data_IF_008467923622
#
_entry.id   IF_008467923622
#
_cell.length_a   1.000
_cell.length_b   1.000
_cell.length_c   1.000
_cell.angle_alpha   90.00
_cell.angle_beta   90.00
_cell.angle_gamma   90.00
#
_symmetry.space_group_name_H-M   'P 1'
#
loop_
_entity.id
_entity.type
_entity.pdbx_description
1 polymer ?
2 non-polymer ?
#
# COMPACT_ATOMS: atom_id res chain seq x y z
N UNK A 20 7.61 33.22 -6.88
CA UNK A 20 6.84 32.04 -7.26
C UNK A 20 5.97 31.55 -6.12
N UNK A 21 5.20 30.50 -6.38
CA UNK A 21 4.37 29.89 -5.35
C UNK A 21 3.94 28.49 -5.79
N UNK A 22 3.06 27.90 -5.02
CA UNK A 22 2.67 26.52 -5.24
C UNK A 22 1.19 26.45 -5.53
N UNK A 23 0.52 27.59 -5.37
CA UNK A 23 -0.90 27.72 -5.69
C UNK A 23 -1.28 27.12 -7.04
N UNK A 24 -0.55 27.44 -8.13
CA UNK A 24 -0.88 26.85 -9.43
C UNK A 24 -1.01 25.34 -9.37
N UNK A 25 -0.06 24.73 -8.68
CA UNK A 25 0.08 23.30 -8.72
C UNK A 25 -0.75 22.61 -7.65
N UNK A 26 -1.13 23.38 -6.63
CA UNK A 26 -1.97 22.82 -5.58
C UNK A 26 -3.43 22.86 -6.03
N UNK A 27 -3.73 23.82 -6.88
CA UNK A 27 -5.05 23.93 -7.51
C UNK A 27 -5.35 22.63 -8.22
N UNK A 28 -4.36 22.13 -8.94
CA UNK A 28 -4.51 20.91 -9.68
C UNK A 28 -4.57 19.65 -8.81
N UNK A 29 -3.81 19.64 -7.73
CA UNK A 29 -3.85 18.52 -6.80
C UNK A 29 -5.18 18.43 -6.05
N UNK A 30 -5.65 19.57 -5.54
CA UNK A 30 -6.86 19.62 -4.69
C UNK A 30 -8.03 18.66 -4.97
N UNK A 31 -8.57 18.65 -6.21
CA UNK A 31 -9.78 17.85 -6.48
C UNK A 31 -9.71 16.40 -6.03
N UNK A 32 -8.53 15.81 -6.11
CA UNK A 32 -8.34 14.40 -5.82
C UNK A 32 -8.32 14.11 -4.33
N UNK A 33 -8.20 15.17 -3.53
CA UNK A 33 -8.10 14.99 -2.09
C UNK A 33 -9.47 15.00 -1.47
N UNK A 34 -9.75 13.98 -0.67
CA UNK A 34 -11.09 13.85 -0.09
C UNK A 34 -11.08 13.94 1.42
N UNK A 35 -12.25 14.16 1.99
CA UNK A 35 -12.44 14.03 3.42
C UNK A 35 -13.08 12.69 3.72
N UNK A 36 -12.68 12.09 4.82
CA UNK A 36 -13.19 10.78 5.19
C UNK A 36 -13.70 10.76 6.63
N UNK A 37 -15.02 10.62 6.79
CA UNK A 37 -15.59 10.53 8.12
C UNK A 37 -16.10 9.12 8.42
N UNK A 38 -15.75 8.61 9.60
CA UNK A 38 -16.06 7.25 9.97
C UNK A 38 -16.86 7.17 11.27
N UNK A 39 -17.90 6.34 11.26
CA UNK A 39 -18.71 6.11 12.45
C UNK A 39 -18.82 4.61 12.72
N UNK A 40 -18.52 4.23 13.97
CA UNK A 40 -18.65 2.85 14.42
C UNK A 40 -18.99 2.78 15.90
N UNK A 41 -18.51 1.74 16.59
CA UNK A 41 -18.72 1.62 18.03
C UNK A 41 -17.53 0.98 18.74
N UNK A 71 -20.77 5.48 20.56
CA UNK A 71 -20.67 5.87 19.16
C UNK A 71 -19.29 6.49 18.85
N UNK A 72 -18.82 6.23 17.64
CA UNK A 72 -17.46 6.52 17.20
C UNK A 72 -17.51 7.65 16.17
N UNK A 73 -16.48 8.48 16.16
CA UNK A 73 -16.35 9.53 15.15
C UNK A 73 -14.89 9.68 14.74
N UNK A 74 -14.55 9.24 13.53
CA UNK A 74 -13.18 9.38 13.01
C UNK A 74 -13.15 10.28 11.78
N UNK A 75 -12.07 11.05 11.66
CA UNK A 75 -11.91 11.97 10.54
C UNK A 75 -10.47 11.98 10.02
N UNK A 76 -10.34 11.84 8.71
CA UNK A 76 -9.05 11.94 8.04
C UNK A 76 -9.26 12.34 6.59
N UNK A 77 -8.18 12.36 5.82
CA UNK A 77 -8.29 12.67 4.41
C UNK A 77 -8.01 11.43 3.58
N UNK A 78 -8.06 11.58 2.26
CA UNK A 78 -7.73 10.49 1.38
C UNK A 78 -7.48 11.01 -0.02
N UNK A 79 -6.83 10.20 -0.84
CA UNK A 79 -6.55 10.57 -2.22
C UNK A 79 -7.27 9.65 -3.23
N UNK A 80 -7.94 10.25 -4.21
CA UNK A 80 -8.53 9.47 -5.29
C UNK A 80 -7.45 8.98 -6.27
N UNK A 81 -7.38 7.67 -6.47
CA UNK A 81 -6.36 7.09 -7.34
C UNK A 81 -6.87 6.78 -8.75
N UNK A 82 -8.04 6.17 -8.83
CA UNK A 82 -8.63 5.80 -10.11
C UNK A 82 -10.07 6.31 -10.15
N UNK A 83 -10.29 7.43 -10.84
CA UNK A 83 -11.64 8.03 -10.97
C UNK A 83 -12.55 7.18 -11.85
N UNK A 84 -11.98 6.38 -12.75
CA UNK A 84 -12.79 5.54 -13.63
C UNK A 84 -13.27 4.30 -12.91
N UNK A 85 -12.82 4.11 -11.67
CA UNK A 85 -13.28 2.99 -10.86
C UNK A 85 -13.76 3.45 -9.47
N UNK A 86 -13.51 4.72 -9.16
CA UNK A 86 -13.94 5.31 -7.91
C UNK A 86 -13.09 4.87 -6.73
N UNK A 87 -11.79 4.70 -6.96
CA UNK A 87 -10.93 4.14 -5.93
C UNK A 87 -10.12 5.21 -5.20
N UNK A 88 -10.22 5.20 -3.88
CA UNK A 88 -9.49 6.16 -3.05
C UNK A 88 -8.68 5.41 -1.99
N UNK A 89 -7.60 6.05 -1.56
CA UNK A 89 -6.74 5.49 -0.53
C UNK A 89 -6.61 6.46 0.65
N UNK A 90 -6.58 5.92 1.85
CA UNK A 90 -6.47 6.70 3.06
C UNK A 90 -5.75 5.86 4.09
N UNK A 91 -5.63 6.34 5.32
CA UNK A 91 -4.93 5.57 6.34
C UNK A 91 -5.78 4.42 6.87
N UNK A 92 -5.11 3.38 7.37
CA UNK A 92 -5.79 2.17 7.78
C UNK A 92 -6.49 2.33 9.11
N UNK A 93 -5.86 3.08 10.01
CA UNK A 93 -6.39 3.22 11.36
C UNK A 93 -7.56 4.19 11.42
N UNK A 94 -7.79 4.94 10.36
CA UNK A 94 -8.92 5.86 10.33
C UNK A 94 -10.22 5.09 10.18
N UNK A 95 -10.17 4.04 9.37
CA UNK A 95 -11.35 3.25 9.08
C UNK A 95 -11.37 1.99 9.94
N UNK A 96 -10.75 2.07 11.11
CA UNK A 96 -10.74 0.94 12.03
C UNK A 96 -12.06 0.87 12.82
N UNK A 97 -12.60 -0.34 12.91
CA UNK A 97 -13.94 -0.58 13.47
C UNK A 97 -14.99 0.21 12.71
N UNK A 98 -14.74 0.42 11.43
CA UNK A 98 -15.61 1.24 10.61
C UNK A 98 -16.95 0.56 10.38
N UNK A 99 -18.01 1.29 10.69
CA UNK A 99 -19.35 0.83 10.45
C UNK A 99 -19.97 1.69 9.37
N UNK A 100 -19.73 3.00 9.46
CA UNK A 100 -20.12 3.93 8.42
C UNK A 100 -18.94 4.77 7.95
N UNK A 101 -18.46 4.48 6.76
CA UNK A 101 -17.42 5.29 6.15
C UNK A 101 -18.05 6.22 5.14
N UNK A 102 -18.06 7.50 5.45
CA UNK A 102 -18.60 8.46 4.50
C UNK A 102 -17.54 9.42 3.96
N UNK A 103 -17.52 9.55 2.63
CA UNK A 103 -16.57 10.39 1.91
C UNK A 103 -17.25 11.65 1.40
N UNK A 104 -16.59 12.78 1.59
CA UNK A 104 -17.10 14.03 1.09
C UNK A 104 -16.05 14.58 0.12
N UNK A 105 -16.49 14.94 -1.08
CA UNK A 105 -15.62 15.42 -2.14
C UNK A 105 -15.34 16.90 -2.04
N UNK A 106 -14.74 17.45 -3.08
CA UNK A 106 -14.43 18.87 -3.08
C UNK A 106 -15.69 19.66 -3.36
N UNK A 107 -16.48 19.17 -4.31
CA UNK A 107 -17.76 19.79 -4.68
C UNK A 107 -18.85 19.51 -3.64
N UNK A 108 -18.45 18.93 -2.51
CA UNK A 108 -19.37 18.70 -1.41
C UNK A 108 -20.24 17.46 -1.50
N UNK A 109 -20.15 16.75 -2.62
CA UNK A 109 -20.91 15.51 -2.80
C UNK A 109 -20.56 14.52 -1.70
N UNK A 110 -21.46 14.33 -0.75
CA UNK A 110 -21.25 13.32 0.28
C UNK A 110 -21.64 11.96 -0.27
N UNK A 111 -20.71 11.01 -0.17
CA UNK A 111 -20.94 9.67 -0.71
C UNK A 111 -20.51 8.59 0.27
N UNK A 112 -21.14 7.42 0.18
CA UNK A 112 -20.78 6.31 1.03
C UNK A 112 -19.73 5.43 0.34
N UNK A 113 -18.89 4.79 1.15
CA UNK A 113 -17.74 4.07 0.63
C UNK A 113 -17.74 2.61 1.05
N UNK A 114 -17.02 1.82 0.28
CA UNK A 114 -16.92 0.38 0.52
C UNK A 114 -15.44 0.01 0.71
N UNK A 115 -15.09 -0.45 1.91
CA UNK A 115 -13.72 -0.86 2.17
C UNK A 115 -13.36 -2.13 1.41
N UNK A 116 -12.61 -1.97 0.33
CA UNK A 116 -12.13 -3.12 -0.43
C UNK A 116 -11.15 -3.90 0.43
N UNK A 117 -10.35 -3.16 1.20
CA UNK A 117 -9.38 -3.78 2.08
C UNK A 117 -8.38 -2.76 2.59
N UNK A 118 -7.46 -3.21 3.44
CA UNK A 118 -6.50 -2.33 4.04
C UNK A 118 -5.28 -3.09 4.50
N UNK A 119 -4.19 -2.36 4.72
CA UNK A 119 -2.93 -2.97 5.12
C UNK A 119 -2.47 -2.33 6.42
N UNK A 120 -2.02 -3.14 7.37
CA UNK A 120 -1.66 -2.68 8.71
C UNK A 120 -0.28 -2.05 8.72
N UNK A 121 0.69 -2.83 8.24
CA UNK A 121 2.10 -2.47 8.32
C UNK A 121 2.46 -1.13 7.64
N UNK A 122 1.81 -0.80 6.53
CA UNK A 122 2.02 0.51 5.90
C UNK A 122 0.98 1.53 6.36
N UNK A 123 0.05 1.08 7.22
CA UNK A 123 -1.10 1.89 7.63
C UNK A 123 -1.86 2.44 6.42
N UNK A 124 -2.23 1.57 5.51
CA UNK A 124 -2.94 2.00 4.33
C UNK A 124 -4.20 1.18 4.15
N UNK A 125 -5.22 1.79 3.55
CA UNK A 125 -6.47 1.11 3.28
C UNK A 125 -7.08 1.63 1.99
N UNK A 126 -7.86 0.78 1.33
CA UNK A 126 -8.43 1.12 0.04
C UNK A 126 -9.95 1.12 0.10
N UNK A 127 -10.57 2.14 -0.47
CA UNK A 127 -12.02 2.25 -0.47
C UNK A 127 -12.54 2.41 -1.90
N UNK A 128 -13.75 1.94 -2.14
CA UNK A 128 -14.35 2.11 -3.46
C UNK A 128 -15.54 3.05 -3.41
N UNK A 129 -15.68 3.85 -4.45
CA UNK A 129 -16.78 4.78 -4.58
C UNK A 129 -17.53 4.43 -5.87
N UNK A 130 -18.84 4.32 -5.78
CA UNK A 130 -19.67 3.99 -6.95
C UNK A 130 -20.22 5.28 -7.56
N UNK A 131 -19.31 6.12 -8.04
CA UNK A 131 -19.68 7.41 -8.60
C UNK A 131 -18.84 7.77 -9.83
N UNK A 132 -19.28 8.79 -10.56
CA UNK A 132 -18.62 9.20 -11.80
C UNK A 132 -18.26 10.69 -11.78
N UNK A 133 -17.65 11.15 -12.86
CA UNK A 133 -17.21 12.54 -13.07
C UNK A 133 -15.93 12.97 -12.35
N UNK A 134 -15.45 12.07 -11.48
CA UNK A 134 -14.31 12.35 -10.60
C UNK A 134 -13.02 12.77 -11.33
N UNK A 135 -12.25 13.63 -10.68
CA UNK A 135 -10.92 13.98 -11.20
C UNK A 135 -9.85 13.56 -10.21
N UNK A 136 -8.68 13.23 -10.74
CA UNK A 136 -7.56 12.83 -9.90
C UNK A 136 -6.46 13.87 -10.05
N UNK A 137 -5.28 13.53 -9.54
CA UNK A 137 -4.14 14.41 -9.65
C UNK A 137 -3.09 13.79 -10.54
N UNK A 138 -2.06 14.55 -10.86
CA UNK A 138 -0.90 13.99 -11.55
C UNK A 138 -0.03 13.27 -10.51
N UNK A 139 0.32 12.02 -10.80
CA UNK A 139 1.08 11.23 -9.82
C UNK A 139 2.50 10.88 -10.29
N UNK A 140 3.47 10.98 -9.38
CA UNK A 140 4.86 10.83 -9.73
C UNK A 140 5.54 9.52 -9.36
N UNK A 141 6.87 9.52 -9.40
CA UNK A 141 7.64 8.35 -9.02
C UNK A 141 8.43 8.65 -7.76
N UNK A 142 8.25 7.83 -6.74
CA UNK A 142 8.97 7.99 -5.49
C UNK A 142 10.43 7.57 -5.62
N UNK A 143 10.78 6.98 -6.75
CA UNK A 143 12.17 6.60 -7.00
C UNK A 143 13.02 7.83 -7.31
N UNK A 144 12.40 8.82 -7.94
CA UNK A 144 13.10 10.05 -8.29
C UNK A 144 13.30 10.93 -7.06
N UNK A 145 12.61 10.58 -5.99
CA UNK A 145 12.65 11.35 -4.74
C UNK A 145 14.01 11.33 -4.05
N UNK A 146 14.48 12.50 -3.67
CA UNK A 146 15.73 12.64 -2.92
C UNK A 146 15.53 13.62 -1.76
N UNK A 147 16.28 13.40 -0.69
CA UNK A 147 16.24 14.31 0.44
C UNK A 147 16.69 15.71 -0.02
N UNK A 148 15.93 16.73 0.39
CA UNK A 148 16.16 18.08 -0.10
C UNK A 148 15.06 18.55 -1.03
N UNK A 149 14.38 17.61 -1.65
CA UNK A 149 13.24 17.91 -2.50
C UNK A 149 12.17 18.60 -1.66
N UNK A 150 11.59 19.67 -2.18
CA UNK A 150 10.49 20.34 -1.49
C UNK A 150 9.27 19.45 -1.54
N UNK A 151 8.31 19.73 -0.67
CA UNK A 151 7.25 18.76 -0.42
C UNK A 151 6.08 19.43 0.29
N UNK A 152 4.85 19.07 -0.10
CA UNK A 152 3.66 19.63 0.53
C UNK A 152 2.65 18.57 0.94
N UNK A 153 2.24 18.63 2.20
CA UNK A 153 1.29 17.67 2.75
C UNK A 153 -0.11 18.23 2.75
N UNK A 154 -0.95 17.73 1.86
CA UNK A 154 -2.32 18.21 1.72
C UNK A 154 -3.33 17.28 2.38
N UNK A 155 -4.45 17.85 2.83
CA UNK A 155 -5.53 17.05 3.36
C UNK A 155 -6.85 17.76 3.26
N UNK A 156 -7.88 17.16 3.83
CA UNK A 156 -9.22 17.72 3.83
C UNK A 156 -9.93 17.33 5.12
N UNK A 157 -9.56 17.98 6.23
CA UNK A 157 -10.13 17.61 7.54
C UNK A 157 -11.55 18.14 7.73
N UNK A 158 -11.91 19.17 6.95
CA UNK A 158 -13.21 19.82 7.09
C UNK A 158 -13.87 20.04 5.74
N UNK A 159 -15.18 19.79 5.68
CA UNK A 159 -15.96 20.06 4.48
C UNK A 159 -15.45 19.34 3.24
N UNK A 167 -9.50 22.99 2.86
CA UNK A 167 -8.24 22.29 2.63
C UNK A 167 -7.21 22.63 3.70
N UNK A 168 -6.04 22.02 3.60
CA UNK A 168 -4.96 22.20 4.57
C UNK A 168 -3.62 21.68 4.03
N UNK A 169 -2.75 22.59 3.63
CA UNK A 169 -1.44 22.24 3.09
C UNK A 169 -0.27 22.84 3.86
N UNK A 170 0.72 22.01 4.14
CA UNK A 170 1.92 22.44 4.85
C UNK A 170 3.17 22.10 4.04
N UNK A 171 4.18 22.95 4.18
CA UNK A 171 5.35 22.90 3.32
C UNK A 171 6.54 22.41 4.12
N UNK A 172 7.44 21.72 3.44
CA UNK A 172 8.67 21.25 4.04
C UNK A 172 9.50 20.55 2.98
N UNK A 173 10.53 19.85 3.41
CA UNK A 173 11.31 19.02 2.50
C UNK A 173 11.33 17.57 2.94
N UNK A 174 11.92 16.72 2.11
CA UNK A 174 12.18 15.33 2.48
C UNK A 174 13.42 15.28 3.36
N UNK A 175 13.28 14.69 4.55
CA UNK A 175 14.33 14.70 5.57
C UNK A 175 15.25 13.50 5.50
N UNK A 176 14.67 12.35 5.15
CA UNK A 176 15.42 11.10 5.05
C UNK A 176 14.63 10.12 4.19
N UNK A 177 15.28 9.05 3.75
CA UNK A 177 14.62 8.03 2.95
C UNK A 177 15.04 6.62 3.40
N UNK A 189 10.29 1.62 5.32
CA UNK A 189 10.68 2.25 4.07
C UNK A 189 9.83 3.47 3.77
N UNK A 190 9.66 4.33 4.76
CA UNK A 190 8.87 5.53 4.59
C UNK A 190 9.68 6.78 4.32
N UNK A 191 8.96 7.85 4.04
CA UNK A 191 9.57 9.14 3.74
C UNK A 191 9.42 10.05 4.96
N UNK A 192 10.53 10.52 5.50
CA UNK A 192 10.49 11.47 6.61
C UNK A 192 10.49 12.91 6.10
N UNK A 193 9.71 13.77 6.75
CA UNK A 193 9.56 15.14 6.27
C UNK A 193 9.26 16.11 7.42
N UNK A 194 9.70 17.35 7.25
CA UNK A 194 9.42 18.38 8.24
C UNK A 194 8.20 19.20 7.86
N UNK A 195 7.48 18.76 6.82
CA UNK A 195 6.16 19.30 6.55
C UNK A 195 5.30 18.72 7.64
N UNK A 196 4.39 19.52 8.17
CA UNK A 196 3.61 19.13 9.33
C UNK A 196 2.39 18.31 8.93
N UNK A 197 2.41 17.03 9.29
CA UNK A 197 1.26 16.18 9.13
C UNK A 197 0.42 16.27 10.40
N UNK A 198 -0.87 15.97 10.29
CA UNK A 198 -1.80 16.04 11.42
C UNK A 198 -2.76 14.86 11.41
N UNK A 199 -3.56 14.70 12.48
CA UNK A 199 -4.68 13.77 12.37
C UNK A 199 -5.56 14.13 11.18
N UNK A 200 -5.92 15.40 11.07
CA UNK A 200 -6.79 15.86 10.00
C UNK A 200 -6.30 15.54 8.60
N UNK A 201 -4.98 15.40 8.44
CA UNK A 201 -4.39 15.26 7.12
C UNK A 201 -3.49 14.03 6.96
N UNK A 202 -3.75 13.03 7.79
CA UNK A 202 -3.16 11.70 7.60
C UNK A 202 -4.00 10.95 6.56
N UNK A 203 -3.35 10.09 5.80
CA UNK A 203 -4.03 9.41 4.72
C UNK A 203 -4.20 10.32 3.51
N UNK A 204 -3.75 11.56 3.63
CA UNK A 204 -3.79 12.51 2.53
C UNK A 204 -2.54 12.51 1.67
N UNK A 205 -2.49 13.48 0.75
CA UNK A 205 -1.48 13.49 -0.30
C UNK A 205 -0.22 14.26 0.05
N UNK A 206 0.92 13.58 -0.04
CA UNK A 206 2.19 14.26 -0.04
C UNK A 206 2.63 14.48 -1.49
N UNK A 207 2.81 15.72 -1.90
CA UNK A 207 3.22 15.96 -3.28
C UNK A 207 4.54 16.73 -3.41
N UNK A 208 5.23 16.53 -4.53
CA UNK A 208 6.47 17.26 -4.81
C UNK A 208 6.24 18.70 -5.28
N UNK A 209 7.32 19.36 -5.68
CA UNK A 209 7.27 20.77 -6.06
C UNK A 209 6.61 20.97 -7.42
N UNK A 210 6.16 19.87 -8.02
CA UNK A 210 5.65 19.85 -9.37
C UNK A 210 4.20 19.42 -9.29
N UNK A 211 3.73 19.21 -8.07
CA UNK A 211 2.36 18.80 -7.82
C UNK A 211 2.13 17.31 -8.04
N UNK A 212 3.21 16.57 -8.27
CA UNK A 212 3.07 15.15 -8.49
C UNK A 212 2.93 14.47 -7.14
N UNK A 213 1.98 13.56 -7.07
CA UNK A 213 1.73 12.77 -5.88
C UNK A 213 2.87 11.79 -5.64
N UNK A 214 3.66 12.02 -4.61
CA UNK A 214 4.80 11.15 -4.33
C UNK A 214 4.65 10.31 -3.08
N UNK A 215 3.57 10.52 -2.34
CA UNK A 215 3.40 9.78 -1.10
C UNK A 215 2.07 10.00 -0.40
N UNK A 216 1.74 9.08 0.50
CA UNK A 216 0.52 9.16 1.29
C UNK A 216 0.80 9.41 2.77
N UNK A 217 0.19 10.44 3.34
CA UNK A 217 0.50 10.83 4.72
C UNK A 217 0.09 9.79 5.73
N UNK A 218 0.85 9.66 6.81
CA UNK A 218 0.45 8.77 7.89
C UNK A 218 0.49 9.47 9.24
N UNK A 219 0.05 8.77 10.28
CA UNK A 219 0.00 9.34 11.62
C UNK A 219 1.19 8.85 12.46
N UNK A 220 1.68 9.68 13.37
CA UNK A 220 2.73 9.30 14.33
C UNK A 220 2.45 9.90 15.71
N UNK A 228 6.19 16.92 17.53
CA UNK A 228 7.43 16.19 17.27
C UNK A 228 8.36 16.94 16.31
N UNK A 229 7.78 17.56 15.29
CA UNK A 229 8.54 18.26 14.25
C UNK A 229 8.90 17.34 13.09
N UNK A 230 8.36 16.12 13.10
CA UNK A 230 8.75 15.08 12.16
C UNK A 230 7.55 14.29 11.62
N UNK A 231 7.34 14.31 10.30
CA UNK A 231 6.28 13.56 9.66
C UNK A 231 6.77 12.37 8.84
N UNK A 232 5.88 11.42 8.57
CA UNK A 232 6.18 10.25 7.74
C UNK A 232 5.14 9.98 6.67
N UNK A 233 5.60 9.64 5.47
CA UNK A 233 4.69 9.22 4.40
C UNK A 233 5.16 7.92 3.73
N UNK A 234 4.25 7.24 3.06
CA UNK A 234 4.58 6.01 2.37
C UNK A 234 4.75 6.31 0.90
N UNK A 235 5.95 6.01 0.34
CA UNK A 235 6.28 6.32 -1.05
C UNK A 235 5.22 5.75 -1.98
N UNK A 236 4.67 6.57 -2.85
CA UNK A 236 3.51 6.20 -3.65
C UNK A 236 3.72 4.94 -4.51
N UNK A 237 4.97 4.60 -4.81
CA UNK A 237 5.22 3.36 -5.52
C UNK A 237 4.76 2.20 -4.65
N UNK A 238 5.29 2.15 -3.45
CA UNK A 238 4.90 1.15 -2.46
C UNK A 238 3.40 1.20 -2.19
N UNK A 239 2.86 2.42 -2.11
CA UNK A 239 1.43 2.58 -1.85
C UNK A 239 0.60 1.94 -2.94
N UNK A 240 0.97 2.20 -4.19
CA UNK A 240 0.23 1.65 -5.32
C UNK A 240 0.39 0.14 -5.39
N UNK A 241 1.57 -0.37 -5.04
CA UNK A 241 1.75 -1.80 -4.99
C UNK A 241 0.78 -2.51 -4.02
N UNK A 242 0.57 -1.94 -2.83
CA UNK A 242 -0.34 -2.59 -1.88
C UNK A 242 -1.78 -2.47 -2.32
N UNK A 243 -2.14 -1.34 -2.92
CA UNK A 243 -3.53 -1.10 -3.31
C UNK A 243 -3.92 -2.11 -4.37
N UNK A 244 -2.98 -2.42 -5.25
CA UNK A 244 -3.27 -3.32 -6.36
C UNK A 244 -3.51 -4.73 -5.88
N UNK A 245 -2.73 -5.14 -4.88
CA UNK A 245 -2.86 -6.47 -4.31
C UNK A 245 -4.25 -6.57 -3.70
N UNK A 246 -4.65 -5.53 -2.98
CA UNK A 246 -5.98 -5.46 -2.38
C UNK A 246 -7.04 -5.47 -3.48
N UNK A 247 -6.81 -4.75 -4.56
CA UNK A 247 -7.77 -4.69 -5.66
C UNK A 247 -7.89 -6.03 -6.38
N UNK A 248 -6.75 -6.64 -6.71
CA UNK A 248 -6.74 -7.90 -7.43
C UNK A 248 -7.10 -9.10 -6.57
N UNK A 249 -6.69 -9.09 -5.30
CA UNK A 249 -6.89 -10.26 -4.46
C UNK A 249 -7.84 -10.08 -3.28
N UNK A 250 -8.15 -8.83 -2.92
CA UNK A 250 -9.01 -8.56 -1.78
C UNK A 250 -8.25 -8.63 -0.47
N UNK A 251 -6.94 -8.71 -0.57
CA UNK A 251 -6.09 -8.83 0.62
C UNK A 251 -4.64 -8.52 0.28
N UNK A 252 -3.76 -8.62 1.28
CA UNK A 252 -2.34 -8.42 1.06
C UNK A 252 -1.52 -9.07 2.15
N UNK A 253 -0.55 -9.88 1.74
CA UNK A 253 0.23 -10.66 2.68
C UNK A 253 1.70 -10.61 2.29
N UNK A 254 2.52 -10.07 3.19
CA UNK A 254 3.94 -9.85 2.93
C UNK A 254 4.75 -10.99 3.51
N UNK A 255 5.52 -11.67 2.66
CA UNK A 255 6.23 -12.86 3.08
C UNK A 255 7.64 -12.61 3.56
N UNK A 256 8.60 -12.92 2.71
CA UNK A 256 9.98 -12.75 3.09
C UNK A 256 10.81 -11.87 2.18
N UNK A 257 11.53 -10.94 2.78
CA UNK A 257 12.45 -10.11 2.03
C UNK A 257 11.97 -9.39 0.78
N UNK A 258 10.93 -8.59 0.89
CA UNK A 258 10.45 -7.84 -0.25
C UNK A 258 9.49 -8.46 -1.24
N UNK A 259 8.95 -9.61 -0.89
CA UNK A 259 7.99 -10.29 -1.76
C UNK A 259 6.61 -10.29 -1.15
N UNK A 260 5.61 -10.44 -2.02
CA UNK A 260 4.22 -10.48 -1.60
C UNK A 260 3.68 -11.85 -1.97
N UNK A 261 2.99 -12.49 -1.04
CA UNK A 261 2.40 -13.79 -1.33
C UNK A 261 0.87 -13.80 -1.21
N UNK A 262 0.27 -14.82 -1.82
CA UNK A 262 -1.17 -14.94 -1.85
C UNK A 262 -1.55 -16.42 -1.68
N UNK A 263 -2.79 -16.66 -1.26
CA UNK A 263 -3.29 -18.02 -1.13
C UNK A 263 -3.47 -18.59 -2.53
N UNK A 264 -2.79 -19.70 -2.81
CA UNK A 264 -2.97 -20.37 -4.09
C UNK A 264 -4.26 -21.18 -4.04
N UNK A 265 -5.36 -20.49 -4.31
CA UNK A 265 -6.69 -21.09 -4.34
C UNK A 265 -6.76 -22.07 -5.48
N UNK A 266 -7.66 -23.06 -5.37
CA UNK A 266 -7.93 -24.00 -6.46
C UNK A 266 -8.16 -23.30 -7.80
N UNK A 267 -8.96 -22.24 -7.83
CA UNK A 267 -9.25 -21.58 -9.12
C UNK A 267 -8.02 -20.91 -9.71
N UNK A 268 -7.13 -20.47 -8.83
CA UNK A 268 -5.88 -19.86 -9.23
C UNK A 268 -4.92 -20.93 -9.73
N UNK A 269 -4.99 -22.10 -9.10
CA UNK A 269 -4.11 -23.21 -9.46
C UNK A 269 -4.34 -23.62 -10.91
N UNK A 270 -5.60 -23.80 -11.27
CA UNK A 270 -5.93 -24.27 -12.61
C UNK A 270 -5.98 -23.13 -13.61
N UNK A 271 -5.78 -21.92 -13.12
CA UNK A 271 -5.61 -20.79 -14.00
C UNK A 271 -4.14 -20.72 -14.42
N UNK A 272 -3.29 -21.49 -13.73
CA UNK A 272 -1.86 -21.50 -14.02
C UNK A 272 -1.37 -22.88 -14.46
N UNK A 273 -2.30 -23.72 -14.91
CA UNK A 273 -1.95 -25.01 -15.48
C UNK A 273 -1.74 -26.13 -14.48
N UNK A 274 -1.79 -25.79 -13.20
CA UNK A 274 -1.63 -26.78 -12.14
C UNK A 274 -2.93 -27.56 -11.90
N UNK A 275 -2.87 -28.55 -11.00
CA UNK A 275 -4.04 -29.33 -10.67
C UNK A 275 -4.92 -28.59 -9.66
N UNK A 276 -6.20 -28.95 -9.60
CA UNK A 276 -7.09 -28.38 -8.61
C UNK A 276 -6.57 -28.70 -7.21
N UNK A 277 -6.06 -29.92 -7.04
CA UNK A 277 -5.59 -30.41 -5.74
C UNK A 277 -4.22 -29.89 -5.31
N UNK A 278 -3.61 -29.00 -6.10
CA UNK A 278 -2.27 -28.53 -5.80
C UNK A 278 -2.25 -27.39 -4.78
N UNK A 279 -1.29 -27.42 -3.87
CA UNK A 279 -1.23 -26.42 -2.81
C UNK A 279 0.13 -25.73 -2.66
N UNK A 280 0.08 -24.47 -2.25
CA UNK A 280 1.28 -23.70 -2.00
C UNK A 280 1.01 -22.23 -1.77
N UNK A 281 2.08 -21.44 -1.62
CA UNK A 281 1.96 -20.01 -1.44
C UNK A 281 2.44 -19.26 -2.68
N UNK A 282 1.49 -18.82 -3.51
CA UNK A 282 1.76 -18.09 -4.74
C UNK A 282 2.51 -16.78 -4.50
N UNK A 283 3.59 -16.56 -5.24
CA UNK A 283 4.26 -15.26 -5.13
C UNK A 283 3.66 -14.23 -6.08
N UNK A 284 2.91 -13.30 -5.51
CA UNK A 284 2.11 -12.36 -6.30
C UNK A 284 2.92 -11.16 -6.80
N UNK A 285 4.13 -11.01 -6.28
CA UNK A 285 5.04 -9.94 -6.70
C UNK A 285 6.41 -10.03 -6.02
N UNK A 286 7.48 -9.91 -6.81
CA UNK A 286 8.82 -9.83 -6.27
C UNK A 286 9.44 -8.47 -6.55
N UNK A 287 9.68 -7.71 -5.49
CA UNK A 287 10.27 -6.38 -5.64
C UNK A 287 11.72 -6.43 -6.11
N UNK A 288 12.05 -5.54 -7.03
CA UNK A 288 13.34 -5.59 -7.71
C UNK A 288 14.53 -5.36 -6.80
N UNK A 289 15.60 -6.13 -7.03
CA UNK A 289 16.84 -6.07 -6.24
C UNK A 289 16.69 -6.38 -4.74
N UNK A 290 15.62 -7.08 -4.39
CA UNK A 290 15.42 -7.56 -3.03
C UNK A 290 16.20 -8.87 -2.88
N UNK A 291 16.41 -9.34 -1.64
CA UNK A 291 17.19 -10.58 -1.51
C UNK A 291 16.58 -11.79 -2.23
N UNK A 292 15.26 -11.85 -2.31
CA UNK A 292 14.61 -12.98 -2.95
C UNK A 292 14.71 -12.93 -4.48
N UNK A 293 14.62 -11.73 -5.04
CA UNK A 293 14.86 -11.59 -6.47
C UNK A 293 16.26 -12.06 -6.77
N UNK A 294 17.18 -11.66 -5.90
CA UNK A 294 18.59 -11.99 -6.05
C UNK A 294 18.87 -13.41 -5.59
N UNK A 295 17.93 -13.99 -4.85
CA UNK A 295 18.01 -15.40 -4.53
C UNK A 295 17.40 -16.18 -5.69
N UNK A 296 16.87 -15.44 -6.65
CA UNK A 296 16.36 -16.03 -7.89
C UNK A 296 14.85 -16.27 -7.94
N UNK A 297 14.12 -15.76 -6.95
CA UNK A 297 12.69 -16.05 -6.90
C UNK A 297 11.87 -15.07 -7.74
N UNK A 298 11.15 -15.61 -8.73
CA UNK A 298 10.33 -14.78 -9.59
C UNK A 298 8.86 -14.82 -9.16
N UNK A 299 8.11 -13.79 -9.56
CA UNK A 299 6.67 -13.77 -9.35
C UNK A 299 6.02 -14.89 -10.14
N UNK A 300 4.90 -15.40 -9.63
CA UNK A 300 4.19 -16.48 -10.29
C UNK A 300 4.70 -17.83 -9.85
N UNK A 301 5.76 -17.84 -9.05
CA UNK A 301 6.24 -19.08 -8.44
C UNK A 301 5.33 -19.53 -7.30
N UNK A 302 5.57 -20.74 -6.80
CA UNK A 302 4.76 -21.33 -5.76
C UNK A 302 5.62 -22.03 -4.73
N UNK A 303 5.65 -21.50 -3.52
CA UNK A 303 6.39 -22.16 -2.44
C UNK A 303 5.58 -23.30 -1.85
N UNK A 304 6.24 -24.45 -1.67
CA UNK A 304 5.57 -25.59 -1.09
C UNK A 304 6.31 -26.01 0.18
N UNK A 305 7.56 -25.58 0.32
CA UNK A 305 8.34 -25.91 1.50
C UNK A 305 9.41 -24.86 1.75
N UNK A 306 9.48 -24.39 3.00
CA UNK A 306 10.58 -23.54 3.44
C UNK A 306 11.35 -24.36 4.47
N UNK A 307 12.59 -24.70 4.14
CA UNK A 307 13.40 -25.60 4.94
C UNK A 307 12.74 -26.96 5.07
N UNK A 308 12.73 -27.52 6.28
CA UNK A 308 12.12 -28.82 6.52
C UNK A 308 10.66 -28.67 6.93
N UNK A 309 10.07 -27.51 6.67
CA UNK A 309 8.66 -27.25 6.96
C UNK A 309 7.80 -27.00 5.72
N UNK A 310 6.71 -27.76 5.59
CA UNK A 310 5.81 -27.68 4.45
C UNK A 310 5.01 -26.38 4.45
N UNK A 311 4.73 -25.86 3.26
CA UNK A 311 3.92 -24.65 3.12
C UNK A 311 2.64 -24.94 2.34
N UNK A 312 1.50 -24.48 2.85
CA UNK A 312 0.20 -24.73 2.21
C UNK A 312 -0.69 -23.50 2.17
N UNK A 313 -0.26 -22.41 2.79
CA UNK A 313 -0.97 -21.12 2.68
C UNK A 313 -0.06 -19.92 2.90
N UNK A 314 -0.50 -18.74 2.47
CA UNK A 314 0.35 -17.55 2.40
C UNK A 314 0.86 -17.09 3.77
N UNK A 315 0.02 -17.25 4.79
CA UNK A 315 0.35 -16.77 6.12
C UNK A 315 1.52 -17.54 6.72
N UNK A 316 1.76 -18.74 6.21
CA UNK A 316 2.83 -19.59 6.71
C UNK A 316 4.21 -19.08 6.36
N UNK A 317 4.30 -18.19 5.39
CA UNK A 317 5.61 -17.72 4.95
C UNK A 317 6.14 -16.73 5.99
N UNK A 318 5.32 -15.73 6.30
CA UNK A 318 5.61 -14.76 7.35
C UNK A 318 5.89 -15.49 8.67
N UNK A 319 5.06 -16.49 8.96
CA UNK A 319 5.21 -17.30 10.17
C UNK A 319 6.53 -18.09 10.21
N UNK A 320 6.80 -18.89 9.18
CA UNK A 320 8.04 -19.65 9.11
C UNK A 320 9.28 -18.76 9.14
N UNK A 321 9.29 -17.73 8.29
CA UNK A 321 10.44 -16.84 8.16
C UNK A 321 10.77 -16.09 9.45
N UNK A 322 9.74 -15.54 10.09
CA UNK A 322 9.92 -14.76 11.31
C UNK A 322 10.52 -15.57 12.44
N UNK A 323 10.49 -16.89 12.32
CA UNK A 323 11.01 -17.76 13.35
C UNK A 323 12.43 -18.25 13.03
N UNK A 324 13.16 -17.44 12.27
CA UNK A 324 14.54 -17.75 11.91
C UNK A 324 15.44 -16.50 12.03
N UNK A 325 16.57 -16.65 12.71
CA UNK A 325 17.44 -15.51 12.99
C UNK A 325 17.91 -14.83 11.71
N UNK A 326 18.27 -13.55 11.83
CA UNK A 326 18.67 -12.74 10.68
C UNK A 326 19.84 -13.38 9.92
N UNK A 327 19.81 -13.23 8.59
CA UNK A 327 20.92 -13.65 7.75
C UNK A 327 21.19 -15.14 7.73
N UNK A 328 20.14 -15.94 7.87
CA UNK A 328 20.29 -17.39 7.88
C UNK A 328 20.05 -17.93 6.48
N UNK A 329 20.66 -19.07 6.19
CA UNK A 329 20.43 -19.75 4.93
C UNK A 329 19.10 -20.49 5.01
N UNK A 330 18.17 -20.16 4.11
CA UNK A 330 16.87 -20.82 4.09
C UNK A 330 16.64 -21.51 2.75
N UNK A 331 16.46 -22.83 2.79
CA UNK A 331 16.20 -23.61 1.59
C UNK A 331 14.70 -23.68 1.30
N UNK A 332 14.26 -22.99 0.26
CA UNK A 332 12.84 -22.95 -0.04
C UNK A 332 12.48 -23.61 -1.38
N UNK A 333 11.81 -24.75 -1.28
CA UNK A 333 11.27 -25.40 -2.46
C UNK A 333 10.24 -24.49 -3.12
N UNK A 334 10.38 -24.30 -4.42
CA UNK A 334 9.40 -23.56 -5.20
C UNK A 334 8.98 -24.43 -6.37
N UNK A 335 8.03 -23.94 -7.15
CA UNK A 335 7.53 -24.70 -8.27
C UNK A 335 7.15 -23.73 -9.39
N UNK A 336 8.09 -23.49 -10.28
CA UNK A 336 7.93 -22.57 -11.40
C UNK A 336 7.69 -23.34 -12.68
N UNK A 337 6.51 -23.17 -13.27
CA UNK A 337 6.11 -23.85 -14.50
C UNK A 337 6.42 -25.35 -14.47
N UNK A 338 5.80 -26.03 -13.52
CA UNK A 338 5.87 -27.48 -13.38
C UNK A 338 7.22 -28.05 -12.97
N UNK A 339 8.21 -27.22 -12.75
CA UNK A 339 9.50 -27.77 -12.40
C UNK A 339 9.86 -27.35 -11.01
N UNK A 340 10.21 -28.31 -10.18
CA UNK A 340 10.56 -27.95 -8.80
C UNK A 340 11.98 -27.40 -8.70
N UNK A 341 12.15 -26.35 -7.93
CA UNK A 341 13.47 -25.82 -7.65
C UNK A 341 13.70 -25.78 -6.16
N UNK A 342 14.83 -25.20 -5.78
CA UNK A 342 15.15 -24.97 -4.40
C UNK A 342 16.00 -23.72 -4.43
N UNK A 343 15.77 -22.81 -3.49
CA UNK A 343 16.43 -21.51 -3.52
C UNK A 343 17.06 -21.18 -2.19
N UNK A 344 18.38 -21.00 -2.18
CA UNK A 344 19.10 -20.64 -0.98
C UNK A 344 18.92 -19.15 -0.73
N UNK A 345 18.33 -18.78 0.41
CA UNK A 345 17.98 -17.37 0.65
C UNK A 345 18.43 -16.81 2.00
N UNK A 346 18.68 -15.51 2.01
CA UNK A 346 19.30 -14.79 3.13
C UNK A 346 18.28 -13.98 3.92
N UNK A 347 17.95 -14.45 5.12
CA UNK A 347 16.89 -13.84 5.92
C UNK A 347 17.18 -12.40 6.37
N UNK A 348 16.24 -11.50 6.11
CA UNK A 348 16.36 -10.11 6.52
C UNK A 348 15.37 -9.78 7.61
N UNK A 349 15.80 -8.97 8.58
CA UNK A 349 14.99 -8.64 9.74
C UNK A 349 13.69 -7.95 9.36
X LIG B 1 8.27 14.03 -12.14
X LIG C 1 11.05 0.95 -8.19
X LIG D 1 -0.33 -7.80 7.02
X LIG E 1 19.57 15.07 -7.93
X LIG F 1 5.87 -19.60 -16.53
#
# INVERSE_FOLDING_TARGET
MRGSHHHHHHGSAQDLTNMPSLAPVLKNAMPAIVNVAVQGYLPNNMASGNADDDDGENSKQPSRIPEKGRKFESIGSGVIIDPKNGIIITNDHVIRNANLITVTLQDGRRLKARLIGGDSETDLAVLKIDAKNLKSLVIGDSDKLEVGDYVVAIGNPFGLNSFGNSQSATFGIVSALKRSDLNIEGVENFIQTDAAINPGNAGGALVNAKGELIGINTAIISPYGGNVGIGFAIPINMAKDVAQQIIKFGSIHRGLMGIFVQHLTPELAQSMGYAEDFQGALVSQVNQNSPAQLAGLKSGDVIVQINDTKITQATQVKTTISLLRAGSTAKIKILRDNKPLTLDVEVTDIK
CD CD
CD CD
CD CD
CD CD
CD CD
#
